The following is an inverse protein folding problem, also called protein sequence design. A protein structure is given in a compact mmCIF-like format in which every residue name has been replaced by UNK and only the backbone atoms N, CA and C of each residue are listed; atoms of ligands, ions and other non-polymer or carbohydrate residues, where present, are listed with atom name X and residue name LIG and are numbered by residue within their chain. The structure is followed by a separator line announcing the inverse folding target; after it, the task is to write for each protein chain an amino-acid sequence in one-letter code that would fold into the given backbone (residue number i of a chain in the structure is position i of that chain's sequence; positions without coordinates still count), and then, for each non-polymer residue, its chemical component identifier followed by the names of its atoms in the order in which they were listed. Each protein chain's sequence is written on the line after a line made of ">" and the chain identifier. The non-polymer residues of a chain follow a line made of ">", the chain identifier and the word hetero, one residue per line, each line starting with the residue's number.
data_IF_735578691230
#
_entry.id   IF_735578691230
#
_cell.length_a   1.000
_cell.length_b   1.000
_cell.length_c   1.000
_cell.angle_alpha   90.00
_cell.angle_beta   90.00
_cell.angle_gamma   90.00
#
_symmetry.space_group_name_H-M   'P 1'
#
loop_
_entity.id
_entity.type
_entity.pdbx_description
1 polymer ?
#
# COMPACT_ATOMS: atom_id res chain seq x y z
N UNK A 1 27.32 15.87 -40.28
CA UNK A 1 28.47 14.87 -39.88
C UNK A 1 27.71 13.56 -39.46
N UNK A 2 28.64 12.23 -39.64
CA UNK A 2 28.42 10.73 -38.99
C UNK A 2 27.61 11.00 -37.53
N UNK A 3 28.10 11.91 -37.01
CA UNK A 3 27.86 11.80 -35.45
C UNK A 3 26.28 12.19 -35.52
N UNK A 4 25.58 13.86 -36.39
CA UNK A 4 24.82 14.23 -36.39
C UNK A 4 23.63 13.12 -37.06
N UNK A 5 24.06 12.23 -37.72
CA UNK A 5 22.50 11.24 -38.40
C UNK A 5 22.48 10.10 -37.87
N UNK A 6 23.93 9.90 -36.59
CA UNK A 6 23.64 9.23 -35.45
C UNK A 6 22.23 9.56 -34.24
N UNK A 7 22.92 10.89 -34.47
CA UNK A 7 21.91 11.41 -33.14
C UNK A 7 20.69 11.00 -33.31
N UNK A 8 19.91 11.89 -34.42
CA UNK A 8 18.87 11.93 -35.42
C UNK A 8 18.52 10.22 -34.81
N UNK A 9 19.15 9.24 -35.57
CA UNK A 9 18.44 7.52 -35.20
C UNK A 9 18.53 7.65 -33.94
N UNK A 10 18.88 8.33 -33.08
CA UNK A 10 18.84 7.81 -31.93
C UNK A 10 18.27 8.32 -31.06
N UNK A 11 17.29 9.71 -31.07
CA UNK A 11 16.32 10.38 -30.38
C UNK A 11 15.32 9.54 -30.47
N UNK A 12 14.37 8.97 -31.19
CA UNK A 12 13.42 8.34 -31.48
C UNK A 12 13.76 7.18 -30.07
N UNK A 13 14.54 6.67 -30.23
CA UNK A 13 14.71 5.22 -29.13
C UNK A 13 14.94 6.02 -27.82
N UNK A 14 15.81 6.69 -27.43
CA UNK A 14 15.73 7.85 -26.34
C UNK A 14 14.44 8.19 -25.45
N UNK A 15 13.78 8.68 -26.56
CA UNK A 15 12.21 9.00 -25.87
C UNK A 15 11.26 7.93 -25.86
N UNK A 16 11.51 7.48 -26.21
CA UNK A 16 10.51 5.67 -25.92
C UNK A 16 10.86 5.31 -25.15
N UNK A 17 12.45 4.87 -24.83
CA UNK A 17 12.85 4.79 -23.39
C UNK A 17 12.67 5.27 -21.99
N UNK A 18 12.75 6.66 -22.09
CA UNK A 18 12.00 8.01 -21.48
C UNK A 18 10.69 7.64 -21.22
N UNK A 19 9.53 7.70 -22.16
CA UNK A 19 8.56 7.18 -21.96
C UNK A 19 7.76 5.87 -21.19
N UNK A 20 8.85 5.27 -21.40
CA UNK A 20 8.54 3.59 -20.76
C UNK A 20 9.05 3.74 -19.50
N UNK A 21 10.50 4.52 -18.94
CA UNK A 21 10.67 4.54 -17.72
C UNK A 21 9.73 4.93 -16.98
N UNK A 22 9.03 6.35 -17.36
CA UNK A 22 7.88 7.29 -16.95
C UNK A 22 6.57 6.41 -16.76
N UNK A 23 6.04 5.59 -17.54
CA UNK A 23 4.69 5.18 -17.91
C UNK A 23 5.41 4.04 -16.64
N UNK A 24 6.36 3.56 -16.15
CA UNK A 24 6.87 2.16 -15.13
C UNK A 24 6.74 2.92 -13.52
N UNK A 25 7.50 3.88 -13.75
CA UNK A 25 7.27 5.03 -12.48
C UNK A 25 6.21 5.47 -12.00
N UNK A 26 4.89 5.85 -13.04
CA UNK A 26 3.94 6.09 -12.81
C UNK A 26 2.95 4.55 -12.28
N UNK A 27 2.89 3.61 -13.09
CA UNK A 27 2.20 2.40 -12.65
C UNK A 27 2.87 2.10 -11.14
N UNK A 28 4.29 1.65 -10.95
CA UNK A 28 4.54 1.66 -9.73
C UNK A 28 4.53 2.15 -8.75
N UNK A 29 4.34 3.71 -8.87
CA UNK A 29 4.05 4.74 -7.73
C UNK A 29 2.61 4.81 -7.39
N UNK A 30 1.43 4.17 -8.07
CA UNK A 30 0.17 4.07 -7.97
C UNK A 30 -0.17 2.66 -7.40
N UNK A 31 0.64 1.77 -7.86
CA UNK A 31 0.43 0.30 -7.14
C UNK A 31 1.15 0.69 -5.81
N UNK A 32 2.01 0.87 -5.40
CA UNK A 32 2.78 1.17 -3.83
C UNK A 32 1.67 2.09 -3.39
N UNK A 33 1.17 3.21 -3.97
CA UNK A 33 0.57 3.78 -2.77
C UNK A 33 -1.06 3.47 -2.83
N UNK A 34 -1.63 2.80 -3.78
CA UNK A 34 -2.88 2.44 -3.17
C UNK A 34 -2.36 0.99 -2.40
N UNK A 35 -1.53 -0.07 -2.47
CA UNK A 35 -1.38 -0.50 -1.24
C UNK A 35 -1.01 -0.35 0.14
N UNK A 36 0.24 0.50 0.18
CA UNK A 36 0.02 1.60 1.56
C UNK A 36 -1.54 2.27 1.86
N UNK A 37 -1.87 2.69 1.23
CA UNK A 37 -3.30 3.17 1.81
C UNK A 37 -4.31 2.61 1.86
N UNK A 38 -4.31 1.29 1.40
CA UNK A 38 -5.14 0.09 2.26
C UNK A 38 -4.59 -0.49 3.45
N UNK A 39 -3.40 -0.67 3.46
CA UNK A 39 -2.92 -0.95 4.72
C UNK A 39 -2.99 -0.40 5.87
N UNK A 40 -2.85 1.24 5.93
CA UNK A 40 -2.89 2.15 6.39
C UNK A 40 -4.51 2.45 6.99
N UNK A 41 -5.48 2.51 5.98
CA UNK A 41 -6.63 2.07 5.99
C UNK A 41 -7.40 1.30 7.32
N UNK A 42 -7.01 0.09 6.59
CA UNK A 42 -7.50 -1.34 7.17
C UNK A 42 -6.83 -0.98 8.57
N UNK A 43 -5.78 -0.14 9.24
CA UNK A 43 -5.14 -0.22 10.34
C UNK A 43 -5.85 0.54 10.83
N UNK A 44 -6.06 2.03 10.70
CA UNK A 44 -6.79 2.80 11.18
C UNK A 44 -8.11 2.47 11.75
N UNK A 45 -8.83 1.50 10.75
CA UNK A 45 -10.32 1.28 11.15
C UNK A 45 -10.58 0.17 11.94
N UNK A 46 -9.54 -0.46 12.06
CA UNK A 46 -9.32 -1.77 13.20
C UNK A 46 -9.02 -1.25 14.49
N UNK A 47 -8.28 -0.17 14.65
CA UNK A 47 -7.85 0.65 15.95
C UNK A 47 -9.04 1.54 16.31
N UNK A 48 -9.69 1.88 15.92
CA UNK A 48 -10.98 2.90 15.95
C UNK A 48 -11.88 1.84 16.85
N UNK A 49 -12.13 0.65 15.52
CA UNK A 49 -13.13 -0.53 16.40
C UNK A 49 -12.67 -1.10 17.98
N UNK A 50 -11.29 -0.85 18.37
CA UNK A 50 -10.95 -1.24 19.50
C UNK A 50 -11.35 -0.28 20.19
N UNK A 51 -10.92 0.82 20.08
CA UNK A 51 -11.18 2.15 20.86
C UNK A 51 -12.54 1.89 21.40
N UNK A 52 -13.72 2.32 20.27
CA UNK A 52 -15.17 2.37 20.40
C UNK A 52 -15.50 0.95 21.22
N UNK A 53 -14.99 -0.50 21.20
CA UNK A 53 -15.22 -1.11 21.75
C UNK A 53 -14.69 -1.26 23.50
N UNK A 54 -13.94 -0.99 24.07
CA UNK A 54 -13.34 -0.58 25.14
C UNK A 54 -13.71 0.62 25.63
N UNK A 55 -14.16 1.35 24.88
CA UNK A 55 -15.29 2.78 25.31
C UNK A 55 -16.39 2.15 25.95
N UNK A 56 -17.12 1.12 25.00
CA UNK A 56 -18.30 0.60 25.43
C UNK A 56 -17.86 -0.53 26.36
N UNK A 57 -17.10 -0.70 27.20
CA UNK A 57 -16.09 -1.75 28.38
C UNK A 57 -15.98 -2.79 27.45
N UNK A 58 -16.08 -3.30 26.25
CA UNK A 58 -15.78 -4.50 26.42
C UNK A 58 -14.43 -5.35 26.81
N UNK A 59 -13.74 -6.48 26.98
CA UNK A 59 -12.44 -6.72 27.46
C UNK A 59 -11.76 -7.30 26.54
N UNK A 60 -10.33 -6.84 26.40
CA UNK A 60 -9.19 -6.86 25.16
C UNK A 60 -9.70 -8.49 25.01
N UNK A 61 -9.51 -9.48 25.49
CA UNK A 61 -10.02 -10.52 25.29
C UNK A 61 -11.32 -11.18 24.55
N UNK A 62 -12.14 -10.26 24.89
CA UNK A 62 -13.10 -10.02 23.89
C UNK A 62 -13.20 -9.55 22.43
N UNK A 63 -12.42 -8.44 22.46
CA UNK A 63 -12.25 -7.66 21.26
C UNK A 63 -11.03 -8.24 20.21
N UNK A 64 -9.86 -9.02 20.96
CA UNK A 64 -9.03 -9.93 20.31
C UNK A 64 -9.78 -11.28 19.38
N UNK A 65 -10.65 -11.76 20.62
CA UNK A 65 -11.23 -12.50 19.47
C UNK A 65 -12.28 -12.18 18.33
N UNK A 66 -13.02 -11.01 18.64
CA UNK A 66 -13.51 -10.30 17.28
C UNK A 66 -12.93 -9.99 16.31
N UNK A 67 -11.55 -9.99 16.32
CA UNK A 67 -10.52 -9.21 15.77
C UNK A 67 -10.19 -10.91 14.71
N UNK A 68 -9.54 -11.07 15.19
CA UNK A 68 -9.54 -13.03 15.21
C UNK A 68 -10.32 -13.43 14.34
N UNK A 69 -11.72 -13.39 14.49
CA UNK A 69 -12.91 -13.89 13.98
C UNK A 69 -13.49 -12.99 12.47
N UNK A 70 -13.11 -11.61 13.07
CA UNK A 70 -13.82 -10.61 11.80
C UNK A 70 -13.25 -10.48 10.53
N UNK A 71 -11.17 -10.24 11.08
CA UNK A 71 -10.37 -10.22 10.34
C UNK A 71 -9.71 -11.59 9.95
N UNK A 72 -9.79 -12.09 10.39
CA UNK A 72 -8.86 -13.75 9.85
C UNK A 72 -7.45 -13.22 10.69
N UNK A 73 -7.22 -12.27 11.79
CA UNK A 73 -5.90 -12.04 11.61
C UNK A 73 -5.61 -13.77 13.03
N UNK A 74 -4.24 -13.38 12.88
CA UNK A 74 -3.32 -14.15 13.86
C UNK A 74 -3.92 -13.97 15.32
N UNK A 75 -3.28 -14.30 16.67
CA UNK A 75 -3.32 -14.13 17.90
C UNK A 75 -2.45 -13.18 18.00
N UNK A 76 -1.17 -13.26 17.42
CA UNK A 76 0.06 -12.80 17.57
C UNK A 76 -0.31 -10.74 16.65
N UNK A 77 -0.92 -11.34 15.79
CA UNK A 77 -1.26 -9.82 14.50
C UNK A 77 -2.56 -9.05 15.91
N UNK A 78 -3.37 -9.56 15.95
CA UNK A 78 -4.40 -9.29 17.02
C UNK A 78 -3.87 -8.79 18.21
N UNK A 79 -3.07 -9.43 19.44
CA UNK A 79 -2.28 -8.67 20.62
C UNK A 79 -2.13 -7.04 20.09
N UNK A 80 -0.75 -7.09 18.70
CA UNK A 80 -0.65 -5.46 18.39
C UNK A 80 -1.32 -4.73 18.37
N UNK A 81 -3.09 -4.63 17.99
CA UNK A 81 -3.72 -3.43 18.25
C UNK A 81 -4.70 -3.30 19.75
N UNK A 82 -4.37 -4.30 20.34
CA UNK A 82 -4.98 -4.01 21.99
C UNK A 82 -4.05 -3.21 22.27
#
# INVERSE_FOLDING_TARGET
>A
SMYETLMELMEPQIQIREQKSWDEGQKQGWEQGQKQGWEQGQKQGIQGTVEVLREFGHKDSEIKAALIKKYGLTEETAEKYL
#
